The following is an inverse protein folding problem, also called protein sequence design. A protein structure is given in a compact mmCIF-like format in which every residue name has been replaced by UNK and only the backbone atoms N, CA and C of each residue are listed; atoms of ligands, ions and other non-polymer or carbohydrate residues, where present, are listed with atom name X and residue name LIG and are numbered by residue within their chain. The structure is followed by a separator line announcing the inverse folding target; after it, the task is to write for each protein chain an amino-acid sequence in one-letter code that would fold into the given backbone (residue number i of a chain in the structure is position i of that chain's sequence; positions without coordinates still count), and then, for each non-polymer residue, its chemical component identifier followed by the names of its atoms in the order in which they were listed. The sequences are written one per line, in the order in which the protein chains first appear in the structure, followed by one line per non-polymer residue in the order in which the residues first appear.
data_IF_398572573898
#
_entry.id   IF_398572573898
#
_cell.length_a   1.000
_cell.length_b   1.000
_cell.length_c   1.000
_cell.angle_alpha   90.00
_cell.angle_beta   90.00
_cell.angle_gamma   90.00
#
_symmetry.space_group_name_H-M   'P 1'
#
loop_
_entity.id
_entity.type
_entity.pdbx_description
1 polymer ?
#
# COMPACT_ATOMS: atom_id res chain seq x y z
N UNK A 1 12.68 8.95 8.15
CA UNK A 1 13.21 8.07 7.18
C UNK A 1 14.32 8.99 6.22
N UNK A 2 15.35 9.08 6.54
CA UNK A 2 16.68 9.16 5.79
C UNK A 2 16.84 8.28 4.31
N UNK A 3 16.43 7.14 4.22
CA UNK A 3 17.30 6.11 3.45
C UNK A 3 15.93 6.52 1.96
N UNK A 4 16.11 6.08 1.36
CA UNK A 4 15.15 6.44 -0.35
C UNK A 4 15.62 4.92 -1.05
N UNK A 5 14.81 4.97 -1.79
CA UNK A 5 14.51 3.79 -2.54
C UNK A 5 13.64 4.24 -3.95
N UNK A 6 14.06 3.90 -5.26
CA UNK A 6 14.25 4.15 -6.64
C UNK A 6 11.96 3.35 -6.60
N UNK A 7 11.31 3.42 -7.30
CA UNK A 7 10.32 2.47 -7.90
C UNK A 7 10.65 2.83 -9.35
N UNK A 8 10.60 2.14 -9.98
CA UNK A 8 10.98 1.89 -11.75
C UNK A 8 12.65 2.26 -12.08
N UNK A 9 12.53 2.43 -13.17
CA UNK A 9 13.83 2.59 -13.87
C UNK A 9 13.81 3.51 -14.93
N UNK A 10 15.06 4.45 -15.44
CA UNK A 10 15.19 5.28 -16.19
C UNK A 10 13.86 6.04 -16.51
N UNK A 11 13.29 6.61 -17.37
CA UNK A 11 12.12 7.64 -17.84
C UNK A 11 11.08 7.22 -16.46
N UNK A 12 10.58 5.86 -16.41
CA UNK A 12 9.92 5.78 -14.61
C UNK A 12 10.00 5.82 -13.41
N UNK A 13 11.24 6.04 -12.74
CA UNK A 13 12.18 6.26 -12.26
C UNK A 13 11.35 6.88 -11.25
N UNK A 14 10.86 6.46 -9.70
CA UNK A 14 10.48 7.61 -9.03
C UNK A 14 11.22 7.32 -7.51
N UNK A 15 11.79 8.11 -6.89
CA UNK A 15 12.84 8.10 -5.86
C UNK A 15 11.67 8.63 -4.58
N UNK A 16 11.28 7.62 -3.92
CA UNK A 16 10.63 7.99 -2.83
C UNK A 16 11.25 7.53 -1.14
N UNK A 17 10.49 7.91 -0.13
CA UNK A 17 11.26 7.26 1.35
C UNK A 17 11.24 5.78 1.31
N UNK A 18 12.20 5.16 1.57
CA UNK A 18 12.35 3.49 1.89
C UNK A 18 10.50 3.35 2.41
N UNK A 19 9.87 4.31 3.06
CA UNK A 19 9.11 3.34 3.59
C UNK A 19 7.39 4.66 3.52
N UNK A 20 6.78 4.30 2.68
CA UNK A 20 5.60 5.04 2.68
C UNK A 20 4.40 5.54 3.73
N UNK A 21 3.16 5.98 3.39
CA UNK A 21 2.39 5.87 4.53
C UNK A 21 1.13 5.70 3.88
N UNK A 22 0.63 4.35 4.55
CA UNK A 22 -0.63 4.17 3.63
C UNK A 22 -1.96 4.91 4.30
N UNK A 23 -2.84 5.39 3.75
CA UNK A 23 -3.55 6.60 4.35
C UNK A 23 -5.36 6.09 4.94
N UNK A 24 -5.38 4.74 4.37
CA UNK A 24 -6.89 4.27 4.36
C UNK A 24 -7.29 4.43 5.42
N UNK A 25 -6.70 3.44 6.42
CA UNK A 25 -7.05 3.72 8.40
C UNK A 25 -7.22 4.83 8.72
N UNK A 26 -6.85 6.01 8.41
CA UNK A 26 -6.96 7.57 8.87
C UNK A 26 -8.86 7.22 9.00
N UNK A 27 -9.61 7.17 8.29
CA UNK A 27 -11.08 7.14 8.48
C UNK A 27 -11.90 6.36 7.12
N UNK A 28 -11.22 4.97 7.22
CA UNK A 28 -11.68 4.24 5.86
C UNK A 28 -11.41 2.91 7.00
N UNK A 29 -12.55 1.95 6.85
CA UNK A 29 -12.55 0.23 7.08
C UNK A 29 -11.81 -0.15 8.20
N UNK A 30 -11.78 0.60 9.37
CA UNK A 30 -11.44 0.26 11.13
C UNK A 30 -12.12 1.04 11.74
N UNK A 31 -11.90 0.27 13.06
CA UNK A 31 -13.19 0.22 14.17
C UNK A 31 -13.48 1.67 14.74
N UNK A 32 -12.06 1.70 14.69
CA UNK A 32 -12.14 3.70 15.33
C UNK A 32 -11.03 4.44 14.53
N UNK A 33 -11.14 5.67 14.59
CA UNK A 33 -10.70 7.00 14.23
C UNK A 33 -9.95 8.31 14.92
N UNK A 34 -9.27 8.39 14.72
CA UNK A 34 -8.92 9.32 15.71
C UNK A 34 -9.58 10.97 15.63
N UNK A 35 -9.97 11.99 15.77
CA UNK A 35 -10.35 12.75 15.78
C UNK A 35 -9.24 13.50 14.15
N UNK A 36 -9.98 14.44 13.47
CA UNK A 36 -9.62 14.97 12.17
C UNK A 36 -8.57 15.50 12.38
N UNK A 37 -8.18 16.40 13.58
CA UNK A 37 -6.83 17.59 13.96
C UNK A 37 -5.74 16.37 14.08
N UNK A 38 -6.20 15.52 14.85
CA UNK A 38 -5.07 13.93 15.34
C UNK A 38 -5.06 13.75 13.71
N UNK A 39 -5.73 13.57 12.78
CA UNK A 39 -5.54 12.53 11.74
C UNK A 39 -4.21 13.64 10.96
N UNK A 40 -4.96 15.17 10.58
CA UNK A 40 -3.97 15.72 10.10
C UNK A 40 -2.46 15.98 10.85
N UNK A 41 -2.58 16.24 11.82
CA UNK A 41 -1.49 16.10 12.91
C UNK A 41 -0.40 15.16 12.69
N UNK A 42 -0.89 13.68 12.56
CA UNK A 42 0.11 12.44 12.20
C UNK A 42 0.31 12.47 10.85
N UNK A 43 -0.15 12.89 9.98
CA UNK A 43 0.21 13.42 8.89
C UNK A 43 1.43 14.29 8.90
N UNK A 44 1.37 15.13 9.07
CA UNK A 44 2.33 16.36 9.01
C UNK A 44 3.78 15.60 10.01
N UNK A 45 3.25 14.80 11.23
CA UNK A 45 4.31 14.09 12.31
C UNK A 45 5.22 12.97 10.73
N UNK A 46 4.53 12.21 10.04
CA UNK A 46 4.92 11.77 8.72
C UNK A 46 6.05 12.58 7.95
N UNK A 47 5.75 13.27 7.34
CA UNK A 47 6.07 14.32 6.68
C UNK A 47 7.40 15.00 7.36
N UNK A 48 7.56 15.42 8.12
CA UNK A 48 8.40 15.91 9.34
C UNK A 48 9.49 14.81 9.47
N UNK A 49 9.35 13.82 9.53
CA UNK A 49 10.28 11.83 9.94
C UNK A 49 10.54 11.63 8.38
N UNK A 50 10.41 12.07 7.32
CA UNK A 50 10.91 11.79 6.28
C UNK A 50 10.16 11.36 5.22
N UNK A 51 8.85 10.89 5.57
CA UNK A 51 8.07 10.28 4.50
C UNK A 51 7.34 11.31 3.48
N UNK A 52 7.95 10.61 2.07
CA UNK A 52 7.80 11.67 0.73
C UNK A 52 6.29 10.78 -0.39
N UNK A 53 5.99 9.92 0.44
CA UNK A 53 4.77 9.27 -0.22
C UNK A 53 3.63 8.65 0.73
N UNK A 54 2.88 9.00 -0.15
CA UNK A 54 0.96 9.38 0.75
C UNK A 54 0.37 8.48 -0.40
N UNK A 55 -0.41 7.49 0.11
CA UNK A 55 -0.74 6.38 -0.57
C UNK A 55 -2.55 6.74 0.09
N UNK A 56 -3.18 6.69 -1.02
CA UNK A 56 -4.58 7.41 -1.31
C UNK A 56 -5.72 6.44 -1.53
N UNK A 57 -7.16 6.45 -2.33
CA UNK A 57 -7.58 5.81 -3.22
C UNK A 57 -9.08 6.91 -3.62
N UNK A 58 -9.76 6.34 -4.15
CA UNK A 58 -11.08 7.31 -4.89
C UNK A 58 -11.74 6.62 -3.72
N UNK A 59 -11.98 5.04 -3.98
CA UNK A 59 -12.92 4.32 -3.00
C UNK A 59 -12.74 4.61 -1.54
N UNK A 60 -11.68 4.94 -0.80
CA UNK A 60 -11.27 5.26 0.72
C UNK A 60 -12.79 6.14 1.14
N UNK A 61 -13.99 5.45 1.39
CA UNK A 61 -15.06 6.42 1.72
C UNK A 61 -15.34 7.63 0.43
N UNK A 62 -14.82 6.92 -0.62
CA UNK A 62 -15.57 8.03 -1.46
C UNK A 62 -14.69 9.30 -1.81
N UNK A 63 -14.02 9.60 -2.04
CA UNK A 63 -13.24 10.88 -1.61
C UNK A 63 -13.29 11.74 -0.15
N UNK A 64 -13.86 10.65 0.65
CA UNK A 64 -13.39 11.40 2.15
C UNK A 64 -11.90 11.16 2.03
N UNK A 65 -11.67 10.60 2.39
CA UNK A 65 -9.96 9.68 2.69
C UNK A 65 -9.03 10.96 1.45
N UNK A 66 -9.02 11.20 0.60
CA UNK A 66 -8.46 11.77 -0.54
C UNK A 66 -8.40 13.32 -0.12
N UNK A 67 -9.91 13.86 0.42
CA UNK A 67 -10.00 15.02 0.73
C UNK A 67 -9.38 15.73 2.15
N UNK A 68 -9.21 14.47 3.24
CA UNK A 68 -8.30 14.43 4.50
C UNK A 68 -7.21 14.43 4.32
N UNK A 69 -6.63 13.88 3.03
CA UNK A 69 -5.23 13.68 2.81
C UNK A 69 -5.25 15.10 2.24
N UNK A 70 -5.53 15.48 1.27
CA UNK A 70 -5.69 17.14 0.67
C UNK A 70 -5.39 17.79 1.58
N UNK A 71 -6.46 18.21 2.49
CA UNK A 71 -5.99 19.23 3.55
C UNK A 71 -5.03 19.18 4.41
N UNK A 72 -4.46 17.79 4.90
CA UNK A 72 -3.19 17.22 6.13
C UNK A 72 -2.08 17.52 4.94
N UNK A 73 -1.88 18.14 3.68
CA UNK A 73 -0.65 18.09 2.41
C UNK A 73 -0.97 18.91 2.41
N UNK A 74 -1.68 20.42 2.48
CA UNK A 74 -1.36 21.33 2.02
C UNK A 74 -0.32 22.09 2.86
N UNK A 75 0.58 22.86 1.81
CA UNK A 75 1.74 23.13 2.21
C UNK A 75 2.72 22.45 2.06
N UNK A 76 2.85 21.59 1.83
CA UNK A 76 3.77 20.37 2.23
C UNK A 76 4.01 19.74 0.23
N UNK A 77 3.06 20.11 -0.44
CA UNK A 77 3.35 19.73 -2.00
C UNK A 77 4.11 19.63 -2.89
N UNK A 78 5.21 20.52 -2.28
CA UNK A 78 6.32 20.45 -3.00
C UNK A 78 7.65 19.59 -2.43
N UNK A 79 6.75 19.07 -1.18
CA UNK A 79 8.33 17.94 -0.40
C UNK A 79 7.51 16.60 -0.66
N UNK A 80 6.37 15.98 -0.86
CA UNK A 80 5.84 14.88 -1.17
C UNK A 80 5.12 14.66 -1.95
N UNK A 81 4.63 13.18 -2.58
CA UNK A 81 3.72 13.00 -3.34
C UNK A 81 3.00 12.36 -2.87
N UNK A 82 1.41 12.25 -3.54
CA UNK A 82 0.42 11.53 -3.37
C UNK A 82 0.28 10.52 -4.43
N UNK A 83 -0.02 9.14 -3.81
CA UNK A 83 -0.61 7.92 -5.09
C UNK A 83 -1.97 7.97 -4.80
N UNK A 84 -3.08 8.08 -5.86
CA UNK A 84 -3.96 7.64 -5.58
C UNK A 84 -4.63 6.12 -7.15
N UNK A 85 -6.23 5.99 -7.14
CA UNK A 85 -6.19 5.02 -7.28
C UNK A 85 -7.84 4.78 -8.21
N UNK A 86 -7.87 4.36 -9.32
CA UNK A 86 -8.93 4.30 -10.10
C UNK A 86 -9.49 2.98 -10.23
N UNK A 87 -10.69 2.94 -10.95
CA UNK A 87 -11.24 1.71 -11.73
C UNK A 87 -12.19 0.63 -11.17
N UNK A 88 -12.37 1.18 -9.44
CA UNK A 88 -13.60 1.09 -9.27
C UNK A 88 -15.38 1.41 -9.61
N UNK A 89 -15.84 0.44 -10.07
CA UNK A 89 -17.48 1.58 -10.59
C UNK A 89 -18.38 2.08 -9.32
N UNK A 90 -18.75 3.28 -9.30
CA UNK A 90 -19.78 4.13 -8.90
C UNK A 90 -20.80 4.58 -9.20
N UNK A 91 -22.15 4.46 -8.53
CA UNK A 91 -22.96 5.03 -9.24
C UNK A 91 -23.61 5.54 -7.72
N UNK A 92 -24.18 6.97 -8.46
CA UNK A 92 -24.76 7.89 -7.10
C UNK A 92 -23.71 7.79 -5.88
N UNK A 93 -22.60 7.77 -5.95
CA UNK A 93 -21.73 7.99 -4.85
C UNK A 93 -21.39 6.26 -4.07
N UNK A 94 -22.20 5.16 -4.66
CA UNK A 94 -22.34 4.14 -3.96
C UNK A 94 -21.39 3.47 -5.21
N UNK A 95 -20.24 2.37 -4.09
CA UNK A 95 -19.46 1.23 -5.27
C UNK A 95 -20.67 0.12 -5.60
N UNK A 96 -20.51 -0.39 -6.64
CA UNK A 96 -20.58 -1.56 -7.40
C UNK A 96 -19.92 -2.48 -7.30
N UNK A 97 -19.96 -3.61 -6.07
CA UNK A 97 -19.17 -4.10 -5.87
C UNK A 97 -18.63 -5.46 -6.92
N UNK A 98 -19.62 -5.48 -8.02
CA UNK A 98 -19.69 -6.99 -8.59
C UNK A 98 -19.19 -5.79 -9.69
N UNK A 99 -18.67 -4.77 -9.93
CA UNK A 99 -18.28 -4.27 -10.96
C UNK A 99 -17.02 -3.21 -10.80
N UNK A 100 -16.15 -3.23 -11.90
CA UNK A 100 -15.22 -2.27 -12.10
C UNK A 100 -15.27 -1.42 -13.57
N UNK A 101 -14.44 -0.45 -13.54
CA UNK A 101 -14.91 0.96 -14.78
C UNK A 101 -13.25 1.40 -14.88
N UNK A 102 -12.44 1.05 -15.77
CA UNK A 102 -11.67 1.77 -16.20
C UNK A 102 -11.75 1.90 -17.33
N UNK A 103 -12.71 2.01 -18.35
CA UNK A 103 -12.41 2.88 -19.76
C UNK A 103 -12.61 3.85 -19.88
N UNK A 104 -11.69 4.52 -21.00
CA UNK A 104 -10.92 5.87 -20.72
C UNK A 104 -11.57 7.31 -19.98
N UNK A 105 -13.25 7.13 -20.24
CA UNK A 105 -13.63 8.11 -19.76
C UNK A 105 -13.69 8.35 -18.19
N UNK A 106 -13.88 7.29 -17.95
CA UNK A 106 -14.08 6.83 -16.20
C UNK A 106 -12.80 7.19 -15.41
N UNK A 107 -11.72 6.52 -16.04
CA UNK A 107 -10.13 7.02 -15.55
C UNK A 107 -9.53 8.37 -15.46
N UNK A 108 -10.38 9.56 -16.58
CA UNK A 108 -9.83 10.73 -16.66
C UNK A 108 -10.92 11.66 -15.62
N UNK A 109 -12.15 11.19 -15.35
CA UNK A 109 -13.10 11.65 -14.72
C UNK A 109 -12.41 11.54 -13.09
N UNK A 110 -12.02 10.40 -12.57
CA UNK A 110 -11.09 10.07 -11.74
C UNK A 110 -9.97 10.76 -11.14
N UNK A 111 -9.45 10.56 -12.59
CA UNK A 111 -8.01 11.57 -12.07
C UNK A 111 -8.38 13.53 -11.50
N UNK A 112 -9.42 13.69 -12.67
CA UNK A 112 -9.59 15.08 -12.33
C UNK A 112 -10.54 15.52 -11.03
N UNK A 113 -11.09 14.25 -10.65
CA UNK A 113 -11.69 14.12 -8.73
C UNK A 113 -10.64 14.28 -8.26
N UNK A 114 -9.85 13.26 -8.39
CA UNK A 114 -8.53 12.85 -7.52
C UNK A 114 -7.78 14.47 -7.31
N UNK A 115 -7.53 14.72 -8.36
CA UNK A 115 -6.54 15.93 -8.29
C UNK A 115 -7.33 17.29 -7.81
N UNK A 116 -8.42 17.58 -7.84
CA UNK A 116 -9.45 18.71 -6.77
C UNK A 116 -9.40 18.05 -5.36
N UNK A 117 -10.04 16.89 -5.28
CA UNK A 117 -9.99 16.32 -3.90
C UNK A 117 -8.54 16.73 -2.73
N UNK A 118 -7.49 16.53 -3.25
CA UNK A 118 -6.01 16.79 -2.87
C UNK A 118 -5.60 17.63 -3.37
N UNK A 119 -6.21 18.83 -3.77
CA UNK A 119 -5.52 20.20 -4.00
C UNK A 119 -4.56 20.20 -4.71
N UNK A 120 -4.17 19.53 -5.59
CA UNK A 120 -2.40 19.55 -6.80
C UNK A 120 -2.70 19.16 -7.93
N UNK A 121 -1.76 19.64 -8.45
CA UNK A 121 -1.47 19.61 -10.34
C UNK A 121 -1.46 18.57 -10.89
N UNK A 122 -0.79 17.39 -10.01
CA UNK A 122 -0.11 16.51 -10.80
C UNK A 122 -0.21 15.31 -9.85
N UNK A 123 -0.79 14.35 -9.80
CA UNK A 123 -0.61 12.71 -8.56
C UNK A 123 0.84 12.42 -9.08
N UNK A 124 1.75 11.86 -7.81
CA UNK A 124 2.70 11.22 -7.57
C UNK A 124 2.73 9.95 -8.64
N UNK A 125 1.63 9.22 -8.26
CA UNK A 125 1.39 7.94 -9.18
C UNK A 125 -0.07 7.56 -9.14
N UNK A 126 -0.83 7.02 -9.89
CA UNK A 126 -2.05 6.60 -10.19
C UNK A 126 -2.17 5.19 -10.59
N UNK A 127 -2.81 4.57 -9.72
CA UNK A 127 -2.87 3.26 -9.83
C UNK A 127 -4.23 2.35 -10.44
N UNK A 128 -4.09 1.21 -11.10
CA UNK A 128 -5.46 0.76 -11.70
C UNK A 128 -5.87 -0.13 -10.21
N UNK A 129 -6.64 0.09 -9.48
CA UNK A 129 -7.21 -0.93 -8.26
C UNK A 129 -7.39 -1.97 -8.25
N UNK A 130 -8.17 -2.81 -9.47
CA UNK A 130 -8.71 -3.80 -9.33
C UNK A 130 -9.03 -3.65 -11.32
N UNK A 131 -7.98 -4.84 -11.49
CA UNK A 131 -8.46 -5.14 -13.27
C UNK A 131 -9.97 -5.12 -13.60
N UNK A 132 -10.45 -4.27 -14.88
CA UNK A 132 -11.47 -4.33 -15.50
C UNK A 132 -11.77 -5.16 -16.52
N UNK A 133 -12.49 -6.36 -16.36
CA UNK A 133 -12.46 -7.61 -17.52
C UNK A 133 -13.42 -6.80 -18.89
N UNK A 134 -13.94 -5.70 -18.26
CA UNK A 134 -14.61 -5.14 -20.23
C UNK A 134 -13.69 -4.33 -20.59
N UNK A 135 -12.27 -3.78 -19.81
CA UNK A 135 -12.10 -2.94 -20.57
C UNK A 135 -10.38 -3.62 -21.28
N UNK A 136 -9.83 -3.37 -22.65
CA UNK A 136 -8.51 -4.05 -22.48
C UNK A 136 -7.46 -3.67 -21.57
N UNK A 137 -6.33 -4.33 -21.14
CA UNK A 137 -5.33 -3.33 -20.55
C UNK A 137 -4.86 -2.58 -21.26
N UNK A 138 -4.69 -2.47 -22.85
CA UNK A 138 -3.95 -2.02 -23.62
C UNK A 138 -4.68 -0.32 -23.52
N UNK A 139 -6.12 -0.49 -23.64
CA UNK A 139 -6.67 1.07 -23.48
C UNK A 139 -6.62 2.06 -21.92
N UNK A 140 -6.31 0.84 -20.91
CA UNK A 140 -6.28 1.74 -19.61
C UNK A 140 -4.60 2.51 -19.57
N UNK A 141 -3.69 1.62 -19.74
CA UNK A 141 -1.94 1.97 -20.65
C UNK A 141 -2.38 2.86 -21.24
N UNK A 142 -2.94 3.25 -22.19
CA UNK A 142 -2.67 4.07 -23.13
C UNK A 142 -3.47 5.69 -22.77
N UNK A 143 -4.17 5.46 -21.76
CA UNK A 143 -5.22 6.50 -21.44
C UNK A 143 -4.34 6.99 -20.29
N UNK A 144 -3.52 6.11 -19.46
CA UNK A 144 -2.36 6.91 -18.50
C UNK A 144 -1.05 7.72 -19.45
N UNK A 145 -0.96 6.90 -20.32
CA UNK A 145 0.34 7.26 -21.06
C UNK A 145 0.00 8.60 -21.64
N UNK A 146 -0.86 9.30 -21.98
CA UNK A 146 -2.01 10.43 -22.38
C UNK A 146 -2.09 11.36 -20.89
N UNK A 147 -2.16 11.05 -20.02
CA UNK A 147 -2.18 11.87 -18.42
C UNK A 147 -0.63 12.32 -18.01
N UNK A 148 0.09 10.99 -18.30
CA UNK A 148 1.57 11.42 -18.11
C UNK A 148 2.03 12.79 -18.92
N UNK A 149 1.65 12.22 -20.17
CA UNK A 149 2.02 13.81 -21.82
C UNK A 149 1.43 14.92 -21.23
N UNK A 150 0.34 14.68 -20.35
CA UNK A 150 -0.42 15.87 -20.17
C UNK A 150 -0.29 16.45 -18.83
N UNK A 151 0.89 15.64 -17.56
CA UNK A 151 1.26 16.22 -16.44
C UNK A 151 0.05 16.38 -15.61
N UNK A 152 -0.98 15.57 -15.61
CA UNK A 152 -1.43 15.07 -14.66
C UNK A 152 -1.10 14.18 -13.45
N UNK A 153 -0.58 13.11 -14.21
CA UNK A 153 0.26 11.97 -12.93
C UNK A 153 1.98 11.77 -13.98
N UNK A 154 2.31 11.71 -12.60
CA UNK A 154 3.76 11.67 -12.73
C UNK A 154 4.15 9.92 -13.09
N UNK A 155 3.47 9.03 -12.69
CA UNK A 155 4.03 7.86 -13.29
C UNK A 155 2.19 6.58 -12.98
N UNK A 156 2.14 5.93 -13.26
CA UNK A 156 1.21 4.89 -13.18
C UNK A 156 1.37 3.75 -12.82
N UNK A 157 0.62 2.61 -12.10
CA UNK A 157 0.86 1.37 -12.06
C UNK A 157 -0.63 1.02 -11.91
N UNK A 158 -0.34 -0.72 -11.24
CA UNK A 158 -1.31 -1.44 -11.04
C UNK A 158 -1.38 -2.12 -9.79
N UNK A 159 -2.91 -2.57 -9.53
CA UNK A 159 -2.63 -3.44 -8.03
C UNK A 159 -3.45 -4.47 -8.52
N UNK A 160 -2.77 -5.49 -7.60
CA UNK A 160 -3.31 -7.26 -7.59
C UNK A 160 -3.57 -7.83 -9.46
N UNK A 161 -2.34 -7.73 -10.05
CA UNK A 161 -2.37 -7.93 -11.22
C UNK A 161 -1.58 -9.05 -11.50
N UNK A 162 -1.89 -10.06 -12.77
CA UNK A 162 -0.97 -10.72 -13.25
C UNK A 162 0.49 -10.74 -13.96
N UNK A 163 0.95 -11.85 -14.50
CA UNK A 163 2.60 -11.44 -15.11
C UNK A 163 1.85 -11.15 -17.01
N UNK A 164 0.46 -11.66 -16.99
CA UNK A 164 0.29 -11.16 -18.40
C UNK A 164 0.09 -9.71 -18.87
N UNK A 165 -1.22 -9.65 -17.65
CA UNK A 165 -1.28 -8.58 -17.70
C UNK A 165 -0.07 -7.29 -17.77
N UNK A 166 0.79 -7.38 -16.58
CA UNK A 166 1.81 -6.37 -16.11
C UNK A 166 2.62 -6.50 -18.04
N UNK A 167 3.29 -7.63 -18.76
CA UNK A 167 3.83 -7.26 -19.27
C UNK A 167 3.07 -6.99 -20.89
N UNK A 168 1.93 -7.10 -21.34
CA UNK A 168 1.06 -6.16 -22.11
C UNK A 168 0.73 -4.70 -21.67
N UNK A 169 0.70 -4.52 -20.55
CA UNK A 169 0.33 -2.85 -20.03
C UNK A 169 1.75 -2.43 -20.60
N UNK A 170 2.85 -3.21 -19.86
CA UNK A 170 3.95 -2.23 -19.90
C UNK A 170 4.85 -1.69 -21.32
N UNK A 171 4.39 -3.04 -22.29
CA UNK A 171 4.68 -2.37 -24.02
C UNK A 171 3.84 -1.10 -23.92
N UNK A 172 3.12 -0.91 -23.49
CA UNK A 172 2.36 0.97 -24.72
C UNK A 172 2.46 1.73 -23.18
N UNK A 173 2.55 1.77 -21.90
CA UNK A 173 2.96 2.26 -21.33
C UNK A 173 4.03 1.88 -20.22
N UNK A 174 5.26 1.89 -20.15
CA UNK A 174 5.95 1.09 -18.79
C UNK A 174 5.42 1.57 -18.01
N UNK A 175 5.15 0.77 -16.67
CA UNK A 175 4.78 0.50 -15.51
C UNK A 175 5.77 1.17 -15.00
N UNK A 176 5.53 1.48 -13.77
CA UNK A 176 6.19 2.65 -12.70
C UNK A 176 6.77 1.84 -11.43
N UNK A 177 5.10 0.65 -11.54
CA UNK A 177 5.10 0.26 -9.66
C UNK A 177 4.18 -1.15 -9.45
N UNK A 178 4.17 -2.08 -8.95
CA UNK A 178 3.17 -2.69 -8.64
C UNK A 178 2.76 -2.57 -7.40
N UNK A 179 1.36 -2.41 -7.01
CA UNK A 179 1.21 -2.44 -5.36
C UNK A 179 0.59 -3.84 -5.47
N UNK A 180 0.64 -5.12 -4.35
CA UNK A 180 -0.11 -5.98 -4.06
C UNK A 180 0.23 -6.70 -2.50
N UNK A 181 -1.01 -6.92 -1.98
CA UNK A 181 -1.11 -7.68 -0.59
C UNK A 181 0.67 -8.41 -0.33
N UNK A 182 1.74 -8.47 0.51
CA UNK A 182 2.69 -8.46 0.53
C UNK A 182 3.36 -8.56 2.14
N UNK A 183 3.16 -9.75 2.45
CA UNK A 183 3.81 -9.79 4.24
C UNK A 183 4.04 -10.93 4.25
N UNK A 184 4.41 -11.18 5.06
CA UNK A 184 4.95 -12.84 6.16
C UNK A 184 4.15 -13.63 5.90
N UNK A 185 2.64 -13.36 6.35
CA UNK A 185 1.88 -14.58 6.17
C UNK A 185 0.90 -14.76 4.65
N UNK A 186 1.69 -14.02 3.63
CA UNK A 186 0.71 -14.09 2.24
C UNK A 186 2.03 -13.60 1.19
N UNK A 187 2.25 -14.37 0.99
CA UNK A 187 4.18 -14.40 -0.56
C UNK A 187 3.58 -14.95 -1.32
N UNK A 188 2.51 -14.90 -2.21
CA UNK A 188 2.06 -15.27 -3.36
C UNK A 188 3.07 -14.73 -4.48
N UNK A 189 3.19 -13.48 -4.14
CA UNK A 189 3.94 -12.85 -5.36
C UNK A 189 5.50 -13.38 -5.89
N UNK A 190 5.79 -13.98 -4.87
CA UNK A 190 7.28 -14.74 -4.67
C UNK A 190 7.07 -16.03 -5.50
N UNK A 191 6.21 -16.91 -6.35
CA UNK A 191 5.61 -17.94 -6.18
C UNK A 191 4.68 -17.63 -8.04
N UNK A 192 4.34 -16.53 -7.98
CA UNK A 192 3.33 -15.98 -9.04
C UNK A 192 3.53 -15.84 -10.05
N UNK A 193 5.31 -15.56 -9.88
CA UNK A 193 6.20 -14.71 -11.13
C UNK A 193 6.37 -13.34 -11.27
N UNK A 194 5.25 -12.70 -10.06
CA UNK A 194 5.09 -11.05 -10.09
C UNK A 194 5.90 -10.44 -9.43
N UNK A 195 6.74 -10.63 -8.52
CA UNK A 195 8.08 -10.35 -8.25
C UNK A 195 9.16 -10.47 -9.37
N UNK A 196 9.52 -11.58 -9.79
CA UNK A 196 10.13 -12.18 -10.92
C UNK A 196 10.21 -11.21 -11.78
N UNK A 197 9.11 -10.47 -12.61
CA UNK A 197 8.54 -9.85 -13.12
C UNK A 197 9.15 -8.60 -13.34
N UNK A 198 8.79 -8.05 -11.99
CA UNK A 198 9.09 -6.46 -11.42
C UNK A 198 10.51 -6.51 -11.16
N UNK A 199 11.31 -7.36 -11.00
CA UNK A 199 12.80 -7.84 -10.81
C UNK A 199 13.10 -7.09 -12.10
N UNK A 200 12.55 -8.00 -13.33
CA UNK A 200 13.43 -8.31 -14.75
C UNK A 200 12.96 -6.77 -15.67
N UNK A 201 11.73 -6.36 -15.15
CA UNK A 201 11.65 -4.95 -16.18
C UNK A 201 11.75 -3.77 -15.01
N UNK A 202 12.92 -4.39 -14.11
CA UNK A 202 12.90 -2.61 -13.55
C UNK A 202 11.69 -2.01 -13.13
N UNK A 203 10.53 -3.21 -12.76
CA UNK A 203 8.99 -2.02 -11.86
C UNK A 203 9.23 -1.68 -10.30
N UNK A 204 8.77 -1.09 -9.81
CA UNK A 204 9.15 -0.76 -8.25
C UNK A 204 7.47 -2.04 -7.67
N UNK A 205 7.70 -2.36 -6.34
CA UNK A 205 6.61 -3.24 -6.01
C UNK A 205 6.34 -2.67 -4.25
N UNK A 206 5.30 -2.18 -4.16
CA UNK A 206 4.59 -1.35 -3.14
C UNK A 206 3.77 -2.49 -2.90
N UNK A 207 4.05 -3.03 -1.13
CA UNK A 207 3.60 -4.13 -0.33
C UNK A 207 2.05 -3.27 0.37
N UNK A 208 0.98 -3.72 -0.25
CA UNK A 208 -0.45 -2.60 1.15
C UNK A 208 -0.08 -4.39 2.04
N UNK A 209 -0.47 -3.97 3.48
CA UNK A 209 -1.05 -4.44 4.61
C UNK A 209 -0.06 -4.64 4.84
N UNK A 210 1.21 -4.40 4.93
CA UNK A 210 2.91 -4.89 5.17
C UNK A 210 2.57 -5.74 6.70
N UNK A 211 1.36 -5.72 7.16
CA UNK A 211 1.46 -6.12 8.68
C UNK A 211 0.39 -7.14 8.98
N UNK A 212 -0.28 -6.92 7.67
CA UNK A 212 -1.48 -7.97 7.90
C UNK A 212 -2.70 -7.50 8.14
N UNK A 213 -2.55 -6.16 8.03
CA UNK A 213 -3.57 -5.61 8.86
C UNK A 213 -3.80 -5.39 10.40
N UNK A 214 -2.50 -5.23 10.70
CA UNK A 214 -2.29 -5.28 12.20
C UNK A 214 -2.04 -6.72 13.02
N UNK A 215 -2.59 -7.75 12.38
CA UNK A 215 -1.56 -9.01 12.90
C UNK A 215 -0.35 -9.40 13.62
N UNK A 216 0.19 -8.78 12.46
CA UNK A 216 1.68 -8.80 12.37
C UNK A 216 2.47 -8.29 13.29
N UNK A 217 2.01 -6.93 14.43
CA UNK A 217 2.13 -6.01 15.10
C UNK A 217 1.84 -6.60 16.61
N UNK A 218 1.84 -7.94 16.74
CA UNK A 218 1.10 -8.35 17.95
C UNK A 218 -0.23 -7.84 18.95
N UNK A 219 -0.93 -6.98 18.05
CA UNK A 219 -1.72 -6.33 19.45
C UNK A 219 -2.95 -7.05 19.03
N UNK A 220 -2.97 -7.63 18.35
CA UNK A 220 -4.61 -8.79 17.75
C UNK A 220 -4.45 -10.49 18.18
N UNK A 221 -5.63 -10.43 18.81
CA UNK A 221 -6.17 -12.47 19.52
C UNK A 221 -7.17 -12.87 19.60
N UNK A 222 -7.78 -13.71 19.64
CA UNK A 222 -8.62 -14.38 19.60
C UNK A 222 -9.81 -13.77 20.17
N UNK A 223 -9.70 -12.72 21.42
CA UNK A 223 -10.77 -12.14 21.70
C UNK A 223 -11.22 -10.83 21.35
N UNK A 224 -10.36 -10.41 20.28
CA UNK A 224 -10.29 -9.16 20.10
C UNK A 224 -11.60 -8.79 18.77
N UNK A 225 -11.81 -7.67 19.06
CA UNK A 225 -13.52 -7.67 18.52
C UNK A 225 -13.21 -6.47 17.69
N UNK A 226 -14.04 -6.17 16.19
CA UNK A 226 -13.91 -5.88 15.29
C UNK A 226 -15.70 -5.24 15.43
N UNK A 227 -15.63 -4.08 14.71
CA UNK A 227 -17.02 -3.01 14.58
C UNK A 227 -17.19 -3.54 13.77
N UNK A 228 -17.84 -4.33 13.34
CA UNK A 228 -19.27 -4.90 12.13
C UNK A 228 -19.86 -3.60 11.56
N UNK A 229 -19.52 -2.85 11.68
CA UNK A 229 -20.58 -1.44 10.62
C UNK A 229 -19.16 -0.57 9.58
N UNK A 230 -17.84 -0.73 9.81
CA UNK A 230 -16.70 0.29 9.44
C UNK A 230 -15.60 -0.52 9.26
N UNK A 231 -15.57 -1.63 10.21
CA UNK A 231 -14.09 -2.53 10.09
C UNK A 231 -14.23 -4.09 9.07
N UNK A 232 -13.25 -3.92 8.03
CA UNK A 232 -13.24 -5.33 6.90
C UNK A 232 -12.80 -5.80 7.31
N UNK A 233 -12.07 -6.16 8.51
CA UNK A 233 -11.47 -7.39 9.19
C UNK A 233 -12.30 -8.20 9.83
N UNK A 234 -13.43 -7.93 10.53
CA UNK A 234 -14.39 -8.84 10.97
C UNK A 234 -15.12 -9.61 10.05
N UNK A 235 -14.99 -9.50 8.86
CA UNK A 235 -15.27 -10.46 7.52
C UNK A 235 -14.77 -11.30 6.85
N UNK A 236 -13.19 -10.52 6.65
CA UNK A 236 -11.71 -11.75 6.54
C UNK A 236 -11.81 -13.27 7.08
N UNK A 237 -12.01 -13.81 6.53
CA UNK A 237 -11.62 -15.83 7.42
C UNK A 237 -10.65 -15.56 8.28
N UNK A 238 -9.32 -15.31 7.88
CA UNK A 238 -7.78 -14.85 8.62
C UNK A 238 -8.32 -13.85 9.71
N UNK A 239 -9.30 -13.35 10.32
CA UNK A 239 -9.68 -12.77 11.63
C UNK A 239 -10.47 -13.19 12.13
N UNK A 240 -11.31 -14.03 11.65
CA UNK A 240 -12.12 -15.34 12.60
C UNK A 240 -11.15 -16.21 13.84
N UNK A 241 -12.08 -15.91 15.26
CA UNK A 241 -10.92 -16.72 16.45
C UNK A 241 -10.26 -17.77 16.31
N UNK A 242 -10.60 -18.81 15.30
CA UNK A 242 -9.75 -19.66 15.32
C UNK A 242 -8.67 -19.70 14.40
N UNK A 243 -8.94 -18.79 13.41
CA UNK A 243 -7.98 -18.53 12.92
C UNK A 243 -6.85 -17.57 13.17
N UNK A 244 -6.80 -16.75 13.93
CA UNK A 244 -6.70 -16.20 14.79
C UNK A 244 -5.30 -17.21 15.98
N UNK A 245 -6.10 -17.35 16.55
CA UNK A 245 -5.54 -19.00 17.45
C UNK A 245 -4.17 -19.84 16.81
N UNK A 246 -4.76 -20.43 15.64
CA UNK A 246 -3.57 -20.92 14.78
C UNK A 246 -2.56 -20.30 14.47
N UNK A 247 -2.96 -19.10 13.58
CA UNK A 247 -2.01 -18.15 13.31
C UNK A 247 -0.92 -17.22 14.20
N UNK A 248 -1.28 -17.40 15.67
CA UNK A 248 -0.58 -16.65 16.75
C UNK A 248 1.00 -16.53 16.65
N UNK A 249 1.09 -18.39 16.63
CA UNK A 249 2.42 -18.76 16.50
C UNK A 249 3.68 -17.91 16.02
N UNK A 250 3.19 -17.44 14.59
CA UNK A 250 3.91 -16.22 13.71
C UNK A 250 4.14 -15.23 14.92
N UNK A 251 3.62 -14.73 15.48
CA UNK A 251 3.87 -13.57 16.43
C UNK A 251 4.87 -13.94 17.27
N UNK A 252 4.29 -15.06 18.36
CA UNK A 252 5.48 -15.67 19.18
C UNK A 252 6.78 -16.04 18.76
N UNK A 253 7.31 -16.13 17.32
CA UNK A 253 8.20 -16.62 16.70
C UNK A 253 8.90 -14.91 16.73
N UNK A 254 7.85 -14.17 16.08
CA UNK A 254 8.85 -12.34 16.14
C UNK A 254 8.88 -12.19 16.81
N UNK A 255 7.92 -12.55 18.56
CA UNK A 255 8.49 -11.63 19.65
C UNK A 255 9.92 -12.38 20.18
N UNK A 256 9.66 -13.74 19.69
CA UNK A 256 10.99 -14.63 20.64
C UNK A 256 12.32 -14.11 19.96
N UNK A 257 12.11 -13.62 18.43
CA UNK A 257 13.38 -13.20 18.30
C UNK A 257 13.87 -11.98 18.33
N UNK A 258 12.41 -11.31 18.63
CA UNK A 258 12.83 -9.65 18.29
C UNK A 258 13.34 -8.73 19.82
N UNK A 259 12.97 -10.19 20.56
CA UNK A 259 14.10 -9.77 22.30
C UNK A 259 15.03 -10.08 22.73
N UNK A 260 16.21 -10.89 21.39
CA UNK A 260 17.42 -10.97 21.13
C UNK A 260 18.13 -9.37 20.65
N UNK A 261 17.04 -8.88 19.69
CA UNK A 261 17.67 -7.24 19.24
C UNK A 261 17.37 -6.20 19.50
N UNK A 262 16.00 -6.21 20.87
CA UNK A 262 15.67 -5.46 21.19
C UNK A 262 14.96 -4.46 20.37
N UNK A 263 13.99 -5.11 19.10
CA UNK A 263 12.99 -4.75 17.61
C UNK A 263 11.89 -5.67 18.29
N UNK A 264 10.65 -5.16 17.60
CA UNK A 264 8.80 -5.35 17.67
C UNK A 264 9.13 -6.57 16.60
N UNK A 265 7.80 -6.90 16.66
CA UNK A 265 7.36 -8.25 15.71
C UNK A 265 6.82 -7.37 14.29
N UNK A 266 6.19 -5.74 14.95
CA UNK A 266 6.13 -5.43 13.46
C UNK A 266 7.89 -4.49 12.41
N UNK A 267 8.07 -4.14 13.67
CA UNK A 267 9.66 -3.89 12.52
C UNK A 267 10.10 -4.85 12.06
N UNK A 268 10.26 -6.13 12.48
CA UNK A 268 10.89 -7.39 12.05
C UNK A 268 10.50 -7.30 10.84
N UNK A 269 8.56 -7.52 10.96
CA UNK A 269 7.69 -8.19 9.43
C UNK A 269 8.02 -7.36 8.38
N UNK A 270 8.14 -5.50 8.33
CA UNK A 270 8.42 -4.69 7.58
C UNK A 270 10.17 -4.14 7.22
N UNK A 271 11.00 -4.90 8.29
CA UNK A 271 12.48 -4.82 7.96
C UNK A 271 12.58 -6.15 6.82
N UNK A 272 11.90 -7.42 7.15
CA UNK A 272 11.79 -8.51 6.21
C UNK A 272 11.62 -8.33 4.64
N UNK A 273 10.68 -7.47 4.28
CA UNK A 273 9.64 -7.07 3.23
C UNK A 273 11.03 -5.81 2.59
N UNK A 274 11.28 -5.18 3.46
CA UNK A 274 12.06 -4.41 2.73
C UNK A 274 13.81 -5.12 2.17
N UNK A 275 14.26 -6.01 3.32
CA UNK A 275 15.72 -7.15 2.86
C UNK A 275 15.10 -8.23 1.67
N UNK A 276 14.04 -8.33 1.07
CA UNK A 276 14.11 -8.93 -0.07
C UNK A 276 14.12 -8.33 -1.43
N UNK A 277 14.09 -6.98 -1.68
CA UNK A 277 14.53 -6.53 -2.98
C UNK A 277 14.83 -4.98 -2.73
N UNK A 278 15.82 -4.63 -3.08
CA UNK A 278 16.12 -2.71 -3.24
C UNK A 278 14.65 -2.08 -3.62
N UNK A 279 13.86 -3.11 -4.32
CA UNK A 279 12.63 -2.15 -5.09
C UNK A 279 11.46 -1.88 -4.42
N UNK A 280 11.61 -2.88 -3.50
CA UNK A 280 10.03 -2.83 -2.29
C UNK A 280 10.19 -1.55 -1.43
N UNK A 281 8.95 -0.48 -1.66
CA UNK A 281 8.45 0.35 -0.67
C UNK A 281 7.14 0.11 -0.01
N UNK A 282 7.05 -0.66 1.14
CA UNK A 282 6.42 -1.17 1.83
C UNK A 282 5.23 0.43 2.45
N UNK A 283 3.58 0.39 2.54
CA UNK A 283 3.18 1.49 2.98
C UNK A 283 2.08 0.94 4.46
N UNK A 284 2.65 1.15 5.43
CA UNK A 284 2.51 0.47 6.37
C UNK A 284 1.39 1.96 6.81
N UNK A 285 -0.13 1.61 7.18
CA UNK A 285 -0.77 2.77 8.00
C UNK A 285 -1.29 2.68 9.46
N UNK A 286 -1.18 3.67 10.40
CA UNK A 286 -1.22 3.55 11.30
C UNK A 286 -2.18 5.26 11.46
N UNK A 287 -2.49 5.33 13.01
CA UNK A 287 -3.15 6.15 13.47
C UNK A 287 -2.80 6.40 14.89
N UNK A 288 -2.00 6.33 15.17
CA UNK A 288 -1.23 6.05 16.50
C UNK A 288 0.79 6.75 16.31
N UNK A 289 1.10 7.96 16.55
CA UNK A 289 2.41 8.17 16.62
C UNK A 289 3.45 7.45 17.27
N UNK A 290 3.14 6.69 18.29
CA UNK A 290 3.95 5.36 18.73
C UNK A 290 4.29 4.77 17.68
N UNK A 291 3.03 4.04 16.74
CA UNK A 291 3.20 2.87 15.98
C UNK A 291 3.79 3.67 14.50
N UNK A 292 3.59 4.82 14.43
CA UNK A 292 4.73 5.87 13.30
C UNK A 292 5.86 5.37 13.52
N UNK A 293 6.96 6.23 14.44
CA UNK A 293 8.29 6.19 14.94
C UNK A 293 8.82 4.74 14.95
N UNK A 294 7.92 3.82 15.35
CA UNK A 294 8.12 2.30 15.66
C UNK A 294 8.12 1.57 14.12
N UNK A 295 7.60 1.92 13.50
CA UNK A 295 7.91 1.16 11.69
C UNK A 295 8.99 2.04 11.02
N UNK A 296 8.93 3.26 11.16
CA UNK A 296 9.88 3.68 10.37
C UNK A 296 11.35 3.28 10.86
N UNK A 297 11.51 3.12 12.09
CA UNK A 297 12.98 2.73 12.09
C UNK A 297 13.49 1.38 11.19
N UNK A 298 12.17 0.72 11.19
CA UNK A 298 12.41 -0.52 10.49
C UNK A 298 13.47 -0.61 9.02
N UNK A 299 13.45 0.86 8.95
CA UNK A 299 13.97 1.05 7.42
C UNK A 299 16.25 0.94 7.37
N UNK A 300 16.27 1.17 9.05
CA UNK A 300 17.52 0.99 9.16
C UNK A 300 17.97 -0.61 9.44
N UNK A 301 16.79 -1.51 9.69
CA UNK A 301 16.95 -2.57 9.82
C UNK A 301 18.10 -3.80 9.17
N UNK A 302 18.72 -4.30 9.41
CA UNK A 302 19.53 -5.42 8.58
C UNK A 302 19.66 -6.70 9.01
N UNK A 303 19.15 -7.76 8.44
CA UNK A 303 19.18 -9.18 8.49
C UNK A 303 20.57 -10.02 7.96
N UNK A 304 20.71 -10.83 8.38
CA UNK A 304 21.88 -11.85 8.17
C UNK A 304 21.03 -12.78 7.42
N UNK A 305 22.06 -13.98 6.70
CA UNK A 305 21.23 -14.87 6.19
C UNK A 305 20.39 -15.91 7.15
N UNK A 306 21.28 -16.48 8.36
CA UNK A 306 20.99 -17.37 9.42
C UNK A 306 19.51 -16.63 10.52
N UNK A 307 19.48 -15.19 10.54
CA UNK A 307 18.38 -14.50 10.81
C UNK A 307 17.69 -14.50 10.02
N UNK A 308 17.36 -14.78 8.77
CA UNK A 308 16.39 -14.25 8.06
C UNK A 308 15.61 -15.83 7.99
N UNK A 309 16.43 -16.82 8.26
CA UNK A 309 16.26 -18.35 7.76
C UNK A 309 15.13 -18.65 9.29
N UNK A 310 15.73 -17.87 10.56
CA UNK A 310 14.70 -18.28 11.55
C UNK A 310 13.80 -17.24 11.10
N UNK A 311 13.01 -16.60 11.09
CA UNK A 311 12.20 -15.93 10.60
C UNK A 311 11.06 -16.66 9.54
N UNK A 312 11.84 -17.51 8.71
CA UNK A 312 11.38 -18.10 7.21
C UNK A 312 10.35 -19.66 7.93
N UNK A 313 11.15 -19.79 9.11
CA UNK A 313 10.56 -21.32 9.75
C UNK A 313 8.83 -21.09 10.10
N UNK A 314 8.78 -20.04 10.04
CA UNK A 314 7.12 -19.85 10.06
C UNK A 314 6.18 -19.90 8.88
N UNK A 315 5.85 -20.59 8.42
CA UNK A 315 4.99 -20.46 6.92
C UNK A 315 3.29 -20.79 7.37
N UNK A 316 2.66 -19.69 7.32
CA UNK A 316 1.23 -19.76 7.50
C UNK A 316 0.74 -21.19 7.48
N UNK A 317 -0.36 -21.64 8.09
CA UNK A 317 -1.19 -22.69 7.90
C UNK A 317 -2.13 -22.09 6.71
N UNK A 318 -1.88 -22.37 5.55
CA UNK A 318 -3.27 -22.31 4.48
C UNK A 318 -4.28 -22.76 4.57
N UNK A 319 -5.58 -22.02 5.41
CA UNK A 319 -6.71 -22.33 4.93
C UNK A 319 -7.58 -21.49 4.28
#
# INVERSE_FOLDING_TARGET
VRTRRTLGHGNTAFTVSAMGYGCMGLNHNRSQYPSREKEIALVHEAVERGVTLFDTAESYGYHINEKLVGEALKGYTDRVFVSSKFGHKFVNGVQIKTEEDSTPANIRRVCENSLRNLGVETLGMFYQHRIDPNTPIEAVAETCSKLIKEGKILHWGMCEVNVDTIRRAHKICPVTAIQSEYHLMHRMVETNGVLELCEDLGIGFVPYSPLNRGFLGGMINEYTKFDVTNDNRQTLPRFQPEAIRANYRIVEVLNAFGRTRGITPAQIALAWLMNKKPFIVPIPGTTKLSHLEENLRACDIRFTAEELSLIHISEPTRH
#
